data_IF_182727311339
#
_entry.id   IF_182727311339
#
_cell.length_a   1.000
_cell.length_b   1.000
_cell.length_c   1.000
_cell.angle_alpha   90.00
_cell.angle_beta   90.00
_cell.angle_gamma   90.00
#
_symmetry.space_group_name_H-M   'P 1'
#
loop_
_entity.id
_entity.type
_entity.pdbx_description
1 polymer ?
#
# COMPACT_ATOMS: atom_id res chain seq x y z
N UNK A 1 -7.34 -6.10 2.04
CA UNK A 1 -5.80 -6.50 2.33
C UNK A 1 -5.50 -6.87 0.94
N UNK A 2 -4.68 -6.24 -0.07
CA UNK A 2 -4.29 -6.53 -1.17
C UNK A 2 -3.54 -7.70 -1.48
N UNK A 3 -3.62 -8.42 -3.00
CA UNK A 3 -2.87 -9.46 -3.47
C UNK A 3 -1.16 -9.13 -3.36
N UNK A 4 -0.85 -10.47 -2.98
CA UNK A 4 0.81 -10.30 -3.10
C UNK A 4 1.42 -9.51 -4.28
N UNK A 5 0.53 -9.90 -5.51
CA UNK A 5 1.06 -8.94 -6.69
C UNK A 5 1.20 -7.69 -7.14
N UNK A 6 0.25 -7.36 -5.87
CA UNK A 6 -0.03 -5.58 -5.56
C UNK A 6 0.68 -5.01 -5.27
N UNK A 7 0.95 -6.13 -3.58
CA UNK A 7 2.47 -5.44 -2.81
C UNK A 7 3.49 -5.42 -3.31
N UNK A 8 3.90 -6.33 -4.16
CA UNK A 8 5.41 -6.50 -5.13
C UNK A 8 5.51 -5.25 -5.73
N UNK A 9 4.07 -4.85 -6.91
CA UNK A 9 4.43 -3.42 -7.36
C UNK A 9 4.17 -2.30 -6.72
N UNK A 10 3.84 -2.04 -5.64
CA UNK A 10 4.10 -0.85 -4.72
C UNK A 10 5.23 -0.93 -4.37
N UNK A 11 5.83 -2.10 -3.61
CA UNK A 11 7.29 -2.07 -3.59
C UNK A 11 7.91 -1.69 -4.22
N UNK A 12 8.35 -1.74 -5.25
CA UNK A 12 8.93 -1.97 -6.66
C UNK A 12 9.18 -0.71 -7.29
N UNK A 13 8.07 0.02 -7.08
CA UNK A 13 7.33 1.67 -7.09
C UNK A 13 8.32 2.61 -6.06
N UNK A 14 8.69 2.04 -5.27
CA UNK A 14 9.20 3.02 -4.16
C UNK A 14 8.69 3.14 -3.04
N UNK A 15 6.97 2.83 -2.94
CA UNK A 15 6.68 3.09 -1.46
C UNK A 15 7.45 2.70 -0.46
N UNK A 16 7.70 3.95 0.28
CA UNK A 16 8.20 3.96 1.45
C UNK A 16 7.25 3.83 2.42
N UNK A 17 7.10 2.30 2.96
CA UNK A 17 6.62 1.81 4.22
C UNK A 17 7.42 2.28 6.15
N UNK A 18 6.48 2.67 6.49
CA UNK A 18 6.34 2.86 7.83
C UNK A 18 5.63 1.80 8.54
N UNK A 19 5.94 0.71 8.96
CA UNK A 19 4.96 -0.71 9.20
C UNK A 19 4.45 -0.04 11.15
N UNK A 20 3.14 -0.10 11.50
CA UNK A 20 2.78 -0.25 12.36
C UNK A 20 2.44 -1.84 12.79
N UNK A 21 2.45 -1.59 14.12
CA UNK A 21 1.31 -2.96 14.82
C UNK A 21 0.62 -3.70 14.72
N UNK A 22 0.18 -5.08 14.63
CA UNK A 22 -0.29 -5.83 13.59
C UNK A 22 -0.08 -5.53 11.93
N UNK A 23 0.83 -4.86 11.44
CA UNK A 23 0.99 -5.14 10.42
C UNK A 23 0.90 -5.91 9.61
N UNK A 24 0.51 -7.05 8.82
CA UNK A 24 1.01 -8.11 7.96
C UNK A 24 2.07 -7.77 7.11
N UNK A 25 2.89 -8.64 6.61
CA UNK A 25 4.01 -8.84 5.79
C UNK A 25 4.17 -10.28 5.54
N UNK A 26 4.71 -10.50 4.76
CA UNK A 26 5.29 -11.83 4.13
C UNK A 26 7.10 -11.52 3.74
N UNK A 27 7.74 -12.90 4.83
CA UNK A 27 9.18 -12.82 4.53
C UNK A 27 9.72 -13.67 3.10
N UNK A 28 9.96 -13.43 2.29
CA UNK A 28 10.38 -13.61 1.21
C UNK A 28 11.66 -13.91 1.10
N UNK A 29 12.20 -14.51 2.70
CA UNK A 29 13.66 -14.84 3.03
C UNK A 29 13.64 -16.53 2.88
N UNK A 30 11.94 -17.26 3.30
CA UNK A 30 12.09 -18.48 3.29
C UNK A 30 11.57 -19.58 2.12
N UNK A 31 11.98 -20.67 2.00
CA UNK A 31 11.60 -20.98 0.76
C UNK A 31 10.12 -21.09 0.78
N UNK A 32 9.89 -21.28 1.82
CA UNK A 32 8.01 -21.20 1.93
C UNK A 32 7.58 -19.81 2.86
N UNK A 33 7.08 -19.29 1.55
CA UNK A 33 6.79 -17.49 1.66
C UNK A 33 5.98 -17.67 3.44
N UNK A 34 6.51 -17.11 4.44
CA UNK A 34 5.57 -17.18 5.34
C UNK A 34 4.66 -15.82 5.66
N UNK A 35 3.39 -15.68 5.53
CA UNK A 35 2.70 -14.25 6.00
C UNK A 35 2.96 -14.64 7.43
N UNK A 36 3.01 -13.04 8.28
CA UNK A 36 2.73 -13.12 9.58
C UNK A 36 2.42 -11.59 9.56
N UNK A 37 2.26 -10.88 10.91
CA UNK A 37 2.43 -9.68 11.12
C UNK A 37 3.32 -9.14 12.39
N UNK A 38 3.17 -8.25 12.38
CA UNK A 38 4.03 -7.62 13.35
C UNK A 38 3.23 -7.39 14.91
N UNK A 39 4.40 -8.04 15.58
CA UNK A 39 3.30 -8.28 17.29
C UNK A 39 4.37 -7.67 18.21
N UNK A 40 4.19 -7.36 20.00
CA UNK A 40 5.09 -6.53 20.69
C UNK A 40 6.56 -7.38 21.05
N UNK A 41 6.27 -9.04 20.74
CA UNK A 41 6.93 -10.30 21.41
C UNK A 41 8.48 -9.97 20.78
N UNK A 42 8.48 -9.96 19.50
CA UNK A 42 9.65 -10.51 18.72
C UNK A 42 9.67 -9.57 16.86
N UNK A 43 8.45 -9.11 16.61
CA UNK A 43 8.61 -8.33 15.46
C UNK A 43 9.00 -6.67 15.02
N UNK A 44 8.44 -5.69 16.54
CA UNK A 44 8.84 -4.49 16.14
C UNK A 44 10.43 -4.23 16.94
N UNK A 45 10.78 -4.76 17.95
CA UNK A 45 12.29 -4.53 18.54
C UNK A 45 13.11 -4.85 17.43
N UNK A 46 12.93 -6.10 16.65
CA UNK A 46 14.13 -6.61 15.84
C UNK A 46 13.94 -6.06 14.62
N UNK A 47 12.94 -5.53 14.13
CA UNK A 47 12.58 -4.62 13.16
C UNK A 47 13.34 -3.02 13.56
N UNK A 48 12.97 -2.53 14.58
CA UNK A 48 13.55 -1.58 14.82
C UNK A 48 15.57 -1.59 14.80
N UNK A 49 16.03 -2.55 15.21
CA UNK A 49 17.52 -2.61 15.24
C UNK A 49 18.22 -3.05 13.96
N UNK A 50 17.09 -3.65 13.02
CA UNK A 50 17.72 -3.98 11.67
C UNK A 50 17.99 -2.53 10.92
N UNK A 51 19.03 -2.84 9.70
CA UNK A 51 19.10 -1.51 9.18
C UNK A 51 17.98 -1.73 8.28
N UNK A 52 17.46 -0.25 7.20
CA UNK A 52 16.77 0.09 6.50
C UNK A 52 16.47 -0.89 5.37
N UNK A 53 17.95 -1.22 5.08
CA UNK A 53 18.13 -2.20 3.72
C UNK A 53 17.62 -3.20 4.02
N UNK A 54 17.76 -3.99 5.28
CA UNK A 54 17.68 -5.26 5.67
C UNK A 54 16.19 -5.30 5.91
N UNK A 55 15.38 -4.55 6.28
CA UNK A 55 14.19 -4.04 6.85
C UNK A 55 13.05 -4.34 5.20
N UNK A 56 13.83 -3.97 4.21
CA UNK A 56 12.92 -3.56 2.99
C UNK A 56 13.19 -4.52 1.93
N UNK A 57 14.70 -5.50 2.36
CA UNK A 57 15.03 -6.35 0.90
C UNK A 57 14.13 -7.63 1.48
N UNK A 58 14.23 -8.01 2.56
CA UNK A 58 13.53 -9.22 2.68
C UNK A 58 11.98 -8.96 3.68
N UNK A 59 11.25 -8.22 3.61
CA UNK A 59 9.90 -8.36 3.46
C UNK A 59 9.34 -7.39 2.64
N UNK A 60 7.86 -8.48 2.17
CA UNK A 60 6.95 -7.79 1.16
C UNK A 60 5.99 -7.16 2.14
N UNK A 61 5.24 -5.69 2.31
CA UNK A 61 4.27 -5.69 3.30
C UNK A 61 3.15 -5.85 2.45
N UNK A 62 1.61 -6.00 3.57
CA UNK A 62 0.44 -6.29 2.86
C UNK A 62 -0.33 -5.20 3.83
N UNK A 63 0.43 -3.79 2.65
CA UNK A 63 -0.72 -2.67 3.29
C UNK A 63 -2.33 -2.56 3.65
N UNK A 64 -2.84 -1.74 4.81
CA UNK A 64 -4.43 -2.14 4.91
C UNK A 64 -4.60 -0.56 4.23
N UNK A 65 -6.43 -0.94 4.25
CA UNK A 65 -6.74 0.31 3.52
C UNK A 65 -6.30 1.69 3.46
N UNK A 66 -6.65 1.61 5.35
CA UNK A 66 -6.30 3.27 6.02
C UNK A 66 -5.04 3.87 5.79
N UNK A 67 -3.98 2.95 5.58
CA UNK A 67 -2.41 2.70 5.31
C UNK A 67 -2.42 3.55 3.76
N UNK A 68 -2.69 2.75 3.08
CA UNK A 68 -2.73 2.95 1.95
C UNK A 68 -2.80 4.44 1.17
N UNK A 69 -4.69 4.99 2.16
CA UNK A 69 -5.00 5.97 1.76
C UNK A 69 -3.92 7.23 2.68
N UNK A 70 -3.77 6.82 3.54
CA UNK A 70 -2.99 7.93 4.29
C UNK A 70 -1.07 7.91 3.26
N UNK A 71 -0.59 6.80 2.74
CA UNK A 71 0.15 7.21 1.60
C UNK A 71 -0.45 7.70 0.76
N UNK A 72 -1.25 7.83 -0.09
CA UNK A 72 -1.78 8.88 -1.59
C UNK A 72 -2.06 10.51 -0.38
N UNK A 73 -2.48 10.60 0.64
CA UNK A 73 -2.42 12.34 1.18
C UNK A 73 -1.04 12.72 1.88
N UNK A 74 0.26 11.75 2.32
CA UNK A 74 1.63 11.81 2.31
C UNK A 74 2.22 12.61 0.87
N UNK A 75 1.93 12.01 -0.17
CA UNK A 75 2.10 12.38 -1.67
C UNK A 75 1.75 13.72 -2.12
N UNK A 76 0.92 14.29 -1.63
CA UNK A 76 -0.19 15.74 -1.59
C UNK A 76 -1.24 15.40 -2.43
N UNK A 77 -1.71 13.95 -2.39
CA UNK A 77 -3.09 13.58 -3.08
C UNK A 77 -4.42 13.95 -2.05
N UNK A 78 -5.25 13.88 -2.43
CA UNK A 78 -6.55 13.82 -2.14
C UNK A 78 -7.47 13.03 -2.88
N UNK A 79 -7.62 12.18 -1.82
CA UNK A 79 -8.65 11.15 -2.40
C UNK A 79 -10.00 10.68 -1.93
N UNK A 80 -11.46 10.22 -2.51
CA UNK A 80 -12.59 9.64 -2.75
C UNK A 80 -12.96 8.23 -2.73
N UNK A 81 -13.51 7.45 -1.73
CA UNK A 81 -13.87 6.27 -2.42
C UNK A 81 -15.65 6.39 -2.03
N UNK A 82 -16.31 5.66 -3.28
CA UNK A 82 -17.46 5.46 -3.46
C UNK A 82 -17.99 3.85 -3.80
N UNK A 83 -19.06 3.37 -3.68
CA UNK A 83 -19.39 1.85 -4.09
C UNK A 83 -20.40 2.71 -4.95
N UNK A 84 -20.29 1.96 -6.31
CA UNK A 84 -21.66 1.78 -7.31
C UNK A 84 -21.76 0.31 -7.58
N UNK A 85 -22.79 0.44 -7.70
CA UNK A 85 -23.74 -1.18 -8.58
C UNK A 85 -23.04 -1.90 -9.43
N UNK A 86 -22.61 -0.89 -10.19
CA UNK A 86 -22.32 -1.19 -11.23
C UNK A 86 -20.90 -1.38 -11.70
N UNK A 87 -19.85 -0.63 -10.79
CA UNK A 87 -18.88 -0.39 -10.89
C UNK A 87 -18.11 -0.90 -10.19
N UNK A 88 -18.72 -1.37 -8.80
CA UNK A 88 -17.68 -1.65 -7.35
C UNK A 88 -17.07 -0.52 -6.81
N UNK A 89 -16.24 -0.71 -6.00
CA UNK A 89 -16.11 0.24 -5.30
C UNK A 89 -15.32 0.75 -5.80
N UNK A 90 -14.76 2.75 -5.55
CA UNK A 90 -14.21 3.61 -6.65
C UNK A 90 -13.52 4.09 -5.83
N UNK A 91 -12.02 4.29 -6.17
CA UNK A 91 -11.12 5.34 -5.81
C UNK A 91 -10.73 6.14 -6.56
N UNK A 92 -11.43 7.67 -6.75
CA UNK A 92 -11.00 8.86 -7.25
C UNK A 92 -9.71 9.88 -6.84
N UNK A 93 -9.37 10.68 -7.92
CA UNK A 93 -8.11 11.15 -6.80
C UNK A 93 -8.00 12.61 -7.57
N UNK A 94 -7.23 13.72 -7.07
CA UNK A 94 -7.41 14.59 -7.20
C UNK A 94 -5.96 15.41 -6.06
N UNK A 95 -5.49 16.20 -7.06
CA UNK A 95 -4.09 16.82 -6.40
C UNK A 95 -4.61 17.99 -5.15
N UNK A 96 -4.11 17.80 -4.31
CA UNK A 96 -4.58 18.92 -2.94
C UNK A 96 -4.74 20.05 -3.69
N UNK A 97 -5.64 20.90 -3.35
CA UNK A 97 -5.77 22.39 -3.80
C UNK A 97 -6.15 22.48 -5.30
N UNK A 98 -6.24 21.42 -6.31
CA UNK A 98 -7.16 21.79 -7.36
C UNK A 98 -8.39 20.80 -7.45
N UNK A 99 -9.31 21.30 -7.82
CA UNK A 99 -10.63 21.11 -8.24
C UNK A 99 -10.91 19.79 -9.46
N UNK A 100 -9.59 19.86 -9.99
CA UNK A 100 -9.65 18.97 -11.48
C UNK A 100 -9.21 17.50 -10.64
N UNK A 101 -10.69 16.24 -11.35
CA UNK A 101 -9.99 14.93 -11.23
C UNK A 101 -8.60 14.76 -11.82
N UNK A 102 -8.18 14.00 -11.35
CA UNK A 102 -6.80 13.40 -11.64
C UNK A 102 -6.89 11.83 -12.55
N UNK A 103 -7.92 10.90 -12.19
CA UNK A 103 -7.84 9.66 -12.14
C UNK A 103 -8.92 8.68 -11.57
N UNK A 104 -9.31 7.79 -11.64
CA UNK A 104 -10.09 6.71 -10.99
C UNK A 104 -10.57 5.41 -11.25
N UNK A 105 -10.14 4.73 -10.55
CA UNK A 105 -9.58 3.14 -10.36
C UNK A 105 -10.65 2.43 -9.66
N UNK A 106 -11.13 1.57 -10.42
CA UNK A 106 -12.14 0.28 -9.69
C UNK A 106 -11.81 -1.03 -10.01
N UNK A 107 -12.28 -1.11 -8.37
CA UNK A 107 -12.56 -3.09 -7.54
C UNK A 107 -13.52 -3.63 -7.80
N UNK A 108 -13.82 -4.32 -8.07
CA UNK A 108 -15.18 -5.78 -8.05
C UNK A 108 -15.03 -6.53 -6.58
N UNK A 109 -14.08 -6.76 -6.42
CA UNK A 109 -13.09 -7.79 -5.32
C UNK A 109 -13.25 -6.98 -4.11
N UNK A 110 -12.86 -5.80 -3.76
CA UNK A 110 -12.41 -5.04 -2.52
C UNK A 110 -11.87 -3.67 -2.83
N UNK A 111 -12.24 -2.65 -1.82
CA UNK A 111 -11.74 -1.19 -1.72
C UNK A 111 -10.24 -1.26 -1.77
N UNK A 112 -9.55 -1.91 -1.18
CA UNK A 112 -7.79 -2.13 -0.47
C UNK A 112 -7.45 -2.29 -2.62
N UNK A 113 -8.02 -2.82 -3.48
CA UNK A 113 -7.38 -3.12 -4.42
C UNK A 113 -7.78 -1.74 -5.37
N UNK A 114 -8.40 -1.24 -5.83
CA UNK A 114 -8.59 0.39 -6.38
C UNK A 114 -7.76 0.93 -5.72
N UNK A 115 -7.50 1.37 -4.29
CA UNK A 115 -6.55 2.63 -3.77
C UNK A 115 -5.01 2.01 -3.71
N UNK A 116 -4.90 0.83 -3.64
CA UNK A 116 -3.63 0.40 -4.12
C UNK A 116 -3.47 0.38 -5.77
N UNK A 117 -4.12 0.29 -6.55
CA UNK A 117 -3.74 0.73 -8.01
C UNK A 117 -3.89 2.56 -7.85
N UNK A 118 -4.85 3.10 -7.01
CA UNK A 118 -4.58 4.66 -7.38
C UNK A 118 -3.15 5.30 -6.42
N UNK A 119 -2.49 4.12 -5.85
CA UNK A 119 -1.38 4.40 -5.01
C UNK A 119 0.02 4.26 -6.15
N UNK A 120 -0.41 3.35 -6.90
CA UNK A 120 0.82 2.61 -7.56
C UNK A 120 0.91 3.44 -8.70
N UNK A 121 -0.39 4.34 -9.45
CA UNK A 121 -0.34 4.71 -10.79
C UNK A 121 0.71 6.67 -10.12
N UNK A 122 0.31 6.97 -8.92
CA UNK A 122 0.89 7.87 -8.29
C UNK A 122 2.59 7.92 -8.58
N UNK A 123 3.03 6.82 -7.91
CA UNK A 123 4.29 6.57 -7.82
C UNK A 123 5.03 6.15 -9.03
N UNK A 124 4.48 5.85 -9.79
CA UNK A 124 5.14 5.24 -11.43
C UNK A 124 4.82 7.04 -12.29
N UNK A 125 4.11 7.59 -11.82
CA UNK A 125 3.69 9.05 -12.45
C UNK A 125 5.12 9.77 -11.98
N UNK A 126 5.21 9.70 -10.69
CA UNK A 126 6.56 10.57 -10.45
C UNK A 126 8.00 10.33 -11.18
N UNK A 127 7.93 8.95 -11.55
CA UNK A 127 9.14 8.51 -12.73
C UNK A 127 9.11 9.00 -13.78
N UNK A 128 8.26 9.78 -14.32
CA UNK A 128 8.38 10.29 -15.64
C UNK A 128 8.07 11.96 -15.83
#
# INVERSE_FOLDING_TARGET
>A
MISLEMARKLKDAGLEWDPKKYDYFQLTILEKPLTTCLTDDYSVKSYQKESQEIRQKHRLWLPRLDQLLAGIEKLGYEWAMAFCRAEGYVAQLWIVGKKKKLASFTSKAAPDDAVAEALLWILEGRRS
#
